data_IF_862028326194
#
_entry.id   IF_862028326194
#
_cell.length_a   1.000
_cell.length_b   1.000
_cell.length_c   1.000
_cell.angle_alpha   90.00
_cell.angle_beta   90.00
_cell.angle_gamma   90.00
#
_symmetry.space_group_name_H-M   'P 1'
#
loop_
_entity.id
_entity.type
_entity.pdbx_description
1 polymer ?
#
# COMPACT_ATOMS: atom_id res chain seq x y z
N UNK A 1 -29.46 2.70 11.91
CA UNK A 1 -29.59 1.50 10.39
C UNK A 1 -29.04 0.34 10.51
N UNK A 2 -30.45 -0.53 11.17
CA UNK A 2 -29.49 -1.62 11.09
C UNK A 2 -29.69 -2.84 9.82
N UNK A 3 -29.17 -2.01 8.68
CA UNK A 3 -29.12 -2.76 7.49
C UNK A 3 -27.89 -3.27 7.19
N UNK A 4 -26.51 -2.71 8.18
CA UNK A 4 -25.37 -3.01 7.46
C UNK A 4 -24.46 -3.42 8.93
N UNK A 5 -25.57 -4.43 9.57
CA UNK A 5 -25.12 -4.75 10.91
C UNK A 5 -24.85 -6.58 10.98
N UNK A 6 -23.44 -6.93 11.33
CA UNK A 6 -23.17 -8.21 11.12
C UNK A 6 -22.22 -8.55 12.62
N UNK A 7 -22.58 -9.71 12.81
CA UNK A 7 -21.32 -10.30 13.71
C UNK A 7 -19.83 -10.83 12.88
N UNK A 8 -19.06 -10.95 13.82
CA UNK A 8 -17.90 -11.17 12.68
C UNK A 8 -17.66 -12.79 11.82
N UNK A 9 -18.54 -13.32 12.82
CA UNK A 9 -18.99 -15.17 12.07
C UNK A 9 -19.41 -15.08 10.86
N UNK A 10 -20.80 -14.36 10.68
CA UNK A 10 -21.68 -13.80 10.00
C UNK A 10 -20.76 -13.23 8.50
N UNK A 11 -19.87 -12.25 8.96
CA UNK A 11 -19.02 -11.85 7.82
C UNK A 11 -17.58 -13.14 7.21
N UNK A 12 -17.65 -13.40 8.13
CA UNK A 12 -16.79 -14.69 8.24
C UNK A 12 -17.56 -15.74 7.17
N UNK A 13 -18.80 -16.21 6.83
CA UNK A 13 -19.53 -17.06 6.56
C UNK A 13 -19.55 -16.61 5.07
N UNK A 14 -20.00 -15.32 5.19
CA UNK A 14 -20.34 -14.73 4.12
C UNK A 14 -19.04 -14.97 3.03
N UNK A 15 -18.01 -14.36 3.47
CA UNK A 15 -16.74 -14.65 2.65
C UNK A 15 -16.11 -15.45 2.26
N UNK A 16 -15.95 -16.65 3.03
CA UNK A 16 -16.11 -18.03 2.91
C UNK A 16 -16.58 -18.90 1.76
N UNK A 17 -17.54 -18.79 1.89
CA UNK A 17 -18.43 -19.00 0.79
C UNK A 17 -18.17 -18.41 -0.50
N UNK A 18 -17.23 -17.29 -0.40
CA UNK A 18 -16.99 -16.83 -2.09
C UNK A 18 -15.41 -17.10 -2.31
N UNK A 19 -14.81 -17.75 -1.13
CA UNK A 19 -13.56 -17.74 -1.77
C UNK A 19 -14.03 -19.20 -2.46
N UNK A 20 -12.64 -19.07 -3.90
CA UNK A 20 -12.31 -19.89 -4.60
C UNK A 20 -13.26 -19.29 -5.88
N UNK A 21 -14.55 -18.81 -5.75
CA UNK A 21 -15.35 -18.77 -7.26
C UNK A 21 -15.19 -17.16 -7.73
N UNK A 22 -15.31 -17.31 -9.01
CA UNK A 22 -15.34 -15.83 -9.75
C UNK A 22 -16.12 -15.01 -9.14
N UNK A 23 -15.57 -13.84 -9.26
CA UNK A 23 -16.47 -12.36 -9.33
C UNK A 23 -18.42 -12.38 -10.19
N UNK A 24 -18.16 -13.38 -10.94
CA UNK A 24 -19.59 -13.62 -11.76
C UNK A 24 -20.44 -14.56 -11.21
N UNK A 25 -19.50 -15.88 -10.44
CA UNK A 25 -20.23 -16.48 -9.54
C UNK A 25 -20.82 -16.72 -8.40
N UNK A 26 -20.21 -15.33 -7.88
CA UNK A 26 -21.06 -14.85 -6.83
C UNK A 26 -22.05 -13.71 -6.89
N UNK A 27 -22.23 -13.31 -8.23
CA UNK A 27 -23.11 -11.68 -8.41
C UNK A 27 -24.86 -12.35 -9.01
N UNK A 28 -25.24 -12.65 -7.49
CA UNK A 28 -26.57 -13.18 -7.23
C UNK A 28 -27.22 -11.58 -7.72
N UNK A 29 -26.99 -10.57 -7.79
CA UNK A 29 -27.52 -9.24 -7.85
C UNK A 29 -27.56 -8.96 -9.37
N UNK A 30 -26.93 -9.63 -10.30
CA UNK A 30 -26.74 -9.29 -12.04
C UNK A 30 -26.09 -7.77 -11.61
N UNK A 31 -24.77 -7.35 -10.70
CA UNK A 31 -24.77 -6.21 -10.95
C UNK A 31 -23.63 -6.08 -12.09
N UNK A 32 -23.22 -7.34 -12.78
CA UNK A 32 -22.38 -7.03 -13.95
C UNK A 32 -23.41 -6.68 -15.09
N UNK A 33 -24.32 -6.48 -14.84
CA UNK A 33 -25.52 -6.06 -16.26
C UNK A 33 -25.27 -4.67 -16.22
N UNK A 34 -24.85 -3.55 -15.47
CA UNK A 34 -24.04 -2.58 -15.33
C UNK A 34 -23.18 -2.35 -16.32
N UNK A 35 -21.88 -3.28 -17.00
CA UNK A 35 -21.40 -3.04 -17.74
C UNK A 35 -21.37 -3.34 -19.02
N UNK A 36 -22.87 -3.70 -19.42
CA UNK A 36 -22.92 -3.75 -20.69
C UNK A 36 -23.76 -2.14 -21.40
N UNK A 37 -23.91 -1.21 -20.57
CA UNK A 37 -24.23 0.05 -20.54
C UNK A 37 -22.94 1.03 -20.34
N UNK A 38 -22.30 0.71 -19.28
CA UNK A 38 -21.06 1.19 -19.32
C UNK A 38 -19.55 0.59 -19.27
N UNK A 39 -19.10 -0.08 -20.11
CA UNK A 39 -18.07 -0.77 -20.19
C UNK A 39 -16.68 -0.54 -19.60
N UNK A 40 -16.57 1.18 -19.28
CA UNK A 40 -15.52 0.88 -18.09
C UNK A 40 -15.44 1.94 -16.74
N UNK A 41 -16.55 1.50 -16.39
CA UNK A 41 -16.95 1.55 -14.56
C UNK A 41 -15.40 1.17 -14.47
N UNK A 42 -15.60 1.75 -13.04
CA UNK A 42 -14.75 1.67 -11.85
C UNK A 42 -15.33 1.14 -10.94
N UNK A 43 -14.68 -0.22 -10.19
CA UNK A 43 -14.93 -0.46 -9.05
C UNK A 43 -16.22 -1.42 -8.91
N UNK A 44 -16.15 -2.08 -10.24
CA UNK A 44 -17.26 -3.23 -10.21
C UNK A 44 -16.83 -4.17 -9.15
N UNK A 45 -15.60 -4.65 -9.03
CA UNK A 45 -15.39 -6.11 -7.87
C UNK A 45 -15.71 -5.39 -6.53
N UNK A 46 -16.00 -3.84 -6.52
CA UNK A 46 -16.34 -3.76 -4.82
C UNK A 46 -18.10 -3.36 -4.39
N UNK A 47 -18.97 -3.16 -5.89
CA UNK A 47 -20.23 -3.42 -6.03
C UNK A 47 -21.03 -4.51 -6.73
N UNK A 48 -20.21 -5.54 -6.65
CA UNK A 48 -20.49 -7.15 -6.15
C UNK A 48 -20.06 -7.48 -5.09
N UNK A 49 -19.56 -7.00 -4.46
CA UNK A 49 -19.27 -8.15 -2.88
C UNK A 49 -19.87 -6.83 -1.90
N UNK A 50 -20.21 -5.60 -2.00
CA UNK A 50 -21.27 -4.99 -1.22
C UNK A 50 -22.88 -5.17 -1.48
N UNK A 51 -23.21 -5.28 -2.82
CA UNK A 51 -24.85 -5.69 -3.30
C UNK A 51 -25.09 -7.68 -3.46
N UNK A 52 -24.82 -8.35 -3.98
CA UNK A 52 -24.38 -9.52 -4.20
C UNK A 52 -23.62 -10.58 -2.66
N UNK A 53 -22.94 -9.58 -1.97
CA UNK A 53 -22.63 -10.52 -0.43
C UNK A 53 -22.82 -9.81 -0.19
N UNK A 54 -23.04 -8.56 0.55
CA UNK A 54 -23.71 -8.45 2.07
C UNK A 54 -24.80 -7.85 1.43
N UNK A 55 -25.53 -7.89 0.67
CA UNK A 55 -27.04 -6.99 -0.24
C UNK A 55 -27.49 -5.71 0.21
N UNK A 56 -26.33 -4.59 0.51
CA UNK A 56 -26.81 -3.72 0.65
C UNK A 56 -26.33 -2.30 -1.04
N UNK A 57 -27.12 -1.66 -1.23
CA UNK A 57 -26.85 -0.70 -2.24
C UNK A 57 -25.74 0.11 -2.25
N UNK A 58 -24.84 0.15 -3.09
CA UNK A 58 -23.92 1.29 -3.03
C UNK A 58 -24.01 2.58 -3.06
N UNK A 59 -23.35 3.12 -1.84
CA UNK A 59 -23.75 4.77 -1.44
C UNK A 59 -22.23 5.48 -1.47
N UNK A 60 -22.65 6.88 -1.24
CA UNK A 60 -21.38 7.68 -1.51
C UNK A 60 -21.15 8.12 0.23
N UNK A 61 -21.47 7.74 1.35
CA UNK A 61 -21.49 7.68 2.29
C UNK A 61 -19.99 8.26 2.83
N UNK A 62 -19.81 9.04 4.03
CA UNK A 62 -18.54 9.05 4.28
C UNK A 62 -18.30 8.53 5.54
N UNK A 63 -18.89 8.18 5.63
CA UNK A 63 -18.74 6.83 7.36
C UNK A 63 -18.48 5.50 6.19
N UNK A 64 -17.68 4.22 7.64
CA UNK A 64 -17.33 3.24 7.19
C UNK A 64 -18.68 2.37 6.42
N UNK A 65 -18.74 1.55 6.04
CA UNK A 65 -19.74 0.74 4.98
C UNK A 65 -20.52 -0.40 5.77
N UNK A 66 -19.65 -0.74 7.05
CA UNK A 66 -20.05 -1.74 8.17
C UNK A 66 -19.89 -1.47 8.98
N UNK A 67 -21.57 -2.41 10.01
CA UNK A 67 -21.09 -2.03 11.42
C UNK A 67 -20.58 -3.93 11.77
N UNK A 68 -19.54 -4.20 12.35
CA UNK A 68 -19.35 -5.85 12.57
C UNK A 68 -18.79 -5.69 14.47
N UNK A 69 -20.20 -6.30 15.08
CA UNK A 69 -19.71 -6.44 16.88
C UNK A 69 -19.46 -5.30 17.52
N UNK A 70 -20.57 -3.99 16.81
CA UNK A 70 -20.21 -2.69 16.85
C UNK A 70 -19.07 -1.54 16.58
N UNK A 71 -18.11 -2.28 15.84
CA UNK A 71 -16.76 -1.82 15.36
C UNK A 71 -17.30 -1.16 13.55
N UNK A 72 -17.31 0.05 13.45
CA UNK A 72 -17.79 0.87 11.95
C UNK A 72 -16.15 0.36 11.42
N UNK A 73 -16.20 -0.51 10.50
CA UNK A 73 -15.50 -1.06 9.61
C UNK A 73 -15.31 -0.42 8.12
N UNK A 74 -14.88 -0.26 7.38
CA UNK A 74 -14.58 0.02 5.91
C UNK A 74 -14.12 -1.02 4.94
N UNK A 75 -15.30 -1.28 4.45
CA UNK A 75 -14.92 -2.87 3.78
C UNK A 75 -14.08 -1.86 1.68
N UNK A 76 -13.14 -3.03 1.47
CA UNK A 76 -12.27 -2.89 0.20
C UNK A 76 -12.16 -4.07 -0.34
N UNK A 77 -12.54 -3.97 -2.10
CA UNK A 77 -12.18 -4.73 -2.85
C UNK A 77 -10.44 -4.73 -3.24
N UNK A 78 -9.36 -5.68 -3.35
CA UNK A 78 -8.51 -5.17 -3.89
C UNK A 78 -8.02 -6.09 -4.78
N UNK A 79 -7.50 -5.70 -6.11
CA UNK A 79 -6.63 -6.84 -7.06
C UNK A 79 -5.55 -7.03 -5.94
N UNK A 80 -4.72 -8.50 -6.83
CA UNK A 80 -4.10 -9.17 -6.20
C UNK A 80 -3.62 -9.85 -8.06
N UNK A 81 -2.25 -9.58 -7.87
CA UNK A 81 -1.67 -10.79 -9.14
C UNK A 81 -0.22 -11.29 -8.62
N UNK A 82 -0.03 -12.01 -9.46
CA UNK A 82 1.09 -13.06 -9.08
C UNK A 82 2.58 -12.18 -9.06
N UNK A 83 3.31 -11.69 -8.28
CA UNK A 83 4.18 -10.96 -8.57
C UNK A 83 5.41 -10.85 -9.23
N UNK A 84 5.84 -10.64 -10.59
CA UNK A 84 6.56 -10.64 -11.72
C UNK A 84 8.11 -10.66 -11.12
N UNK A 85 8.64 -10.58 -9.47
CA UNK A 85 9.88 -11.25 -9.08
C UNK A 85 9.89 -12.60 -8.71
N UNK A 86 8.69 -12.88 -7.72
CA UNK A 86 8.44 -13.72 -7.01
C UNK A 86 7.34 -14.66 -7.50
N UNK A 87 7.57 -15.41 -8.55
CA UNK A 87 5.92 -16.53 -8.98
C UNK A 87 5.33 -17.04 -7.51
N UNK A 88 5.80 -17.01 -6.62
CA UNK A 88 5.34 -17.83 -5.29
C UNK A 88 4.75 -16.63 -4.31
N UNK A 89 4.43 -15.31 -5.04
CA UNK A 89 3.87 -14.39 -4.03
C UNK A 89 3.08 -13.49 -4.77
N UNK A 90 2.21 -12.96 -4.20
CA UNK A 90 1.09 -12.26 -4.55
C UNK A 90 1.97 -10.47 -4.20
N UNK A 91 1.30 -9.77 -5.41
CA UNK A 91 1.63 -7.75 -4.57
C UNK A 91 0.31 -7.52 -5.42
N UNK A 92 -0.23 -6.40 -4.28
CA UNK A 92 -1.16 -5.59 -5.05
C UNK A 92 -1.27 -5.21 -6.60
N UNK A 93 -2.23 -5.33 -7.36
CA UNK A 93 -2.14 -4.81 -8.63
C UNK A 93 -1.62 -3.19 -8.83
N UNK A 94 -2.60 -2.44 -7.99
CA UNK A 94 -3.03 -0.89 -7.66
C UNK A 94 -2.75 -0.68 -6.32
N UNK A 95 -3.19 1.03 -6.09
CA UNK A 95 -2.79 1.64 -4.96
C UNK A 95 -4.52 1.59 -4.50
N UNK A 96 -4.77 1.44 -3.19
CA UNK A 96 -5.86 1.87 -2.66
C UNK A 96 -6.34 3.07 -2.24
N UNK A 97 -7.52 3.68 -2.59
CA UNK A 97 -8.25 4.66 -2.58
C UNK A 97 -9.11 4.14 -1.26
N UNK A 98 -8.90 5.68 -0.43
CA UNK A 98 -9.41 5.75 0.88
C UNK A 98 -10.38 6.42 0.61
N UNK A 99 -10.31 8.00 0.69
CA UNK A 99 -11.27 8.87 0.47
C UNK A 99 -10.66 9.91 -0.09
N UNK A 100 -11.57 11.26 -0.39
CA UNK A 100 -11.67 12.17 -1.45
C UNK A 100 -10.83 12.95 -0.65
N UNK A 101 -9.88 14.03 -0.69
CA UNK A 101 -9.42 15.02 -0.21
C UNK A 101 -9.63 16.19 -0.23
N UNK A 102 -10.59 16.93 0.34
CA UNK A 102 -11.72 18.45 0.56
C UNK A 102 -10.93 19.43 1.71
N UNK A 103 -10.60 20.18 0.27
CA UNK A 103 -9.33 20.95 1.37
C UNK A 103 -10.46 22.06 1.69
N UNK A 104 -11.65 22.38 1.90
CA UNK A 104 -12.28 23.18 2.91
C UNK A 104 -12.73 22.14 4.18
N UNK A 105 -12.17 21.26 4.18
CA UNK A 105 -12.50 20.30 5.45
C UNK A 105 -11.70 19.94 5.75
N UNK A 106 -10.34 19.41 5.36
CA UNK A 106 -9.24 18.78 6.07
C UNK A 106 -8.70 19.96 6.96
N UNK A 107 -8.65 21.27 6.49
CA UNK A 107 -7.86 22.17 7.36
C UNK A 107 -8.72 22.01 8.76
N UNK A 108 -9.88 21.83 8.94
CA UNK A 108 -10.68 22.02 10.39
C UNK A 108 -10.82 20.32 10.91
N UNK A 109 -10.03 19.76 10.13
CA UNK A 109 -10.03 18.43 11.16
C UNK A 109 -8.92 18.11 12.23
N UNK A 110 -9.08 17.10 13.16
CA UNK A 110 -7.94 16.49 13.49
C UNK A 110 -7.84 14.98 12.93
N UNK A 111 -6.82 14.10 13.20
CA UNK A 111 -6.70 13.37 12.69
C UNK A 111 -7.28 11.93 12.92
N UNK A 112 -7.28 11.76 14.41
CA UNK A 112 -8.19 11.37 15.22
C UNK A 112 -9.62 10.90 14.76
N UNK A 113 -10.35 12.31 14.54
CA UNK A 113 -11.29 12.78 14.20
C UNK A 113 -11.79 12.64 12.47
N UNK A 114 -10.97 12.57 11.80
CA UNK A 114 -10.97 12.71 10.42
C UNK A 114 -11.37 11.94 9.67
N UNK A 115 -12.40 11.93 8.52
CA UNK A 115 -12.42 11.36 7.39
C UNK A 115 -11.68 9.91 7.05
N UNK A 116 -10.62 10.63 6.80
CA UNK A 116 -9.14 9.47 6.26
C UNK A 116 -8.93 8.55 7.28
N UNK A 117 -8.63 8.72 8.70
CA UNK A 117 -8.37 7.82 10.21
C UNK A 117 -9.97 7.00 10.02
N UNK A 118 -10.96 7.20 10.18
CA UNK A 118 -12.36 6.93 10.49
C UNK A 118 -12.26 5.93 9.18
N UNK A 119 -12.11 5.74 8.02
CA UNK A 119 -11.95 4.69 6.71
C UNK A 119 -10.64 3.57 6.86
N UNK A 120 -9.83 3.93 7.64
CA UNK A 120 -8.63 3.31 7.56
C UNK A 120 -8.31 2.43 9.40
N UNK A 121 -8.66 3.02 10.33
CA UNK A 121 -8.90 2.41 11.74
C UNK A 121 -9.32 0.74 11.77
N UNK A 122 -10.33 0.77 11.14
CA UNK A 122 -10.70 -0.90 10.98
C UNK A 122 -10.88 -0.92 8.93
N UNK A 123 -10.24 -1.74 8.43
CA UNK A 123 -10.49 -2.83 7.40
C UNK A 123 -10.74 -3.62 7.27
N UNK A 124 -12.21 -4.44 6.23
CA UNK A 124 -11.97 -5.28 5.61
C UNK A 124 -11.70 -5.46 4.00
N UNK A 125 -10.81 -6.02 3.83
CA UNK A 125 -10.20 -6.35 2.65
C UNK A 125 -10.73 -8.14 1.83
N UNK A 126 -11.48 -7.35 0.77
CA UNK A 126 -11.54 -8.74 0.00
C UNK A 126 -10.64 -8.81 -0.80
N UNK A 127 -9.86 -9.87 -1.30
CA UNK A 127 -8.99 -10.03 -2.47
C UNK A 127 -9.72 -10.87 -3.29
N UNK A 128 -9.27 -10.18 -5.02
CA UNK A 128 -9.38 -11.08 -5.67
C UNK A 128 -8.30 -11.08 -7.06
N UNK A 129 -8.08 -12.02 -7.57
CA UNK A 129 -6.74 -12.17 -8.53
C UNK A 129 -7.14 -11.94 -9.70
N UNK A 130 -6.54 -10.68 -10.34
CA UNK A 130 -6.19 -9.97 -11.53
C UNK A 130 -5.46 -10.99 -12.39
N UNK A 131 -5.95 -11.88 -12.90
CA UNK A 131 -5.36 -12.60 -13.88
C UNK A 131 -5.04 -12.22 -15.10
N UNK A 132 -4.52 -11.02 -15.77
CA UNK A 132 -4.61 -10.31 -16.50
C UNK A 132 -3.25 -9.85 -16.88
N UNK A 133 -2.37 -9.67 -17.99
CA UNK A 133 -1.52 -9.03 -18.28
C UNK A 133 -1.58 -7.59 -18.58
N UNK A 134 -2.79 -7.31 -19.18
CA UNK A 134 -3.11 -5.68 -19.75
C UNK A 134 -4.68 -5.46 -18.74
N UNK A 135 -4.80 -4.63 -18.94
CA UNK A 135 -5.78 -3.64 -18.95
C UNK A 135 -7.02 -4.52 -19.50
N UNK A 136 -8.47 -4.60 -18.73
CA UNK A 136 -9.52 -5.08 -19.10
C UNK A 136 -10.53 -4.13 -19.04
N UNK A 137 -11.64 -4.52 -19.56
CA UNK A 137 -13.01 -4.16 -19.65
C UNK A 137 -13.59 -4.69 -18.18
N UNK A 138 -14.57 -4.00 -17.69
CA UNK A 138 -15.12 -4.27 -16.37
C UNK A 138 -15.92 -5.53 -16.90
N UNK A 139 -16.34 -6.26 -17.76
CA UNK A 139 -17.50 -7.22 -17.24
C UNK A 139 -16.11 -8.13 -17.57
N UNK A 140 -15.04 -8.22 -18.10
CA UNK A 140 -14.00 -9.33 -17.60
C UNK A 140 -13.53 -9.45 -16.21
N UNK A 141 -13.92 -8.78 -15.15
CA UNK A 141 -13.72 -8.83 -13.48
C UNK A 141 -14.80 -9.85 -13.26
N UNK A 142 -16.14 -10.38 -13.85
CA UNK A 142 -16.34 -11.54 -13.93
C UNK A 142 -16.06 -12.79 -13.66
N UNK A 143 -14.64 -13.03 -14.64
CA UNK A 143 -14.23 -14.09 -14.47
C UNK A 143 -12.87 -14.23 -13.21
N UNK A 144 -12.70 -13.34 -12.27
CA UNK A 144 -11.31 -12.76 -11.81
C UNK A 144 -11.97 -14.03 -10.37
N UNK A 145 -11.05 -14.73 -9.60
CA UNK A 145 -11.52 -15.15 -8.57
C UNK A 145 -11.35 -14.85 -7.09
N UNK A 146 -11.84 -14.86 -6.26
CA UNK A 146 -11.97 -13.98 -5.14
C UNK A 146 -10.75 -15.38 -4.24
N UNK A 147 -9.99 -14.67 -4.00
CA UNK A 147 -8.66 -15.42 -3.10
C UNK A 147 -8.98 -15.38 -1.57
N UNK A 148 -9.19 -14.36 -0.96
CA UNK A 148 -8.98 -14.49 0.33
C UNK A 148 -10.20 -13.43 0.82
N UNK A 149 -9.86 -13.27 2.51
CA UNK A 149 -9.89 -11.68 2.96
C UNK A 149 -9.50 -11.76 3.88
N UNK A 150 -9.32 -10.44 5.01
CA UNK A 150 -8.75 -10.24 6.00
C UNK A 150 -9.52 -8.53 6.67
N UNK A 151 -9.29 -8.76 7.94
CA UNK A 151 -9.33 -7.88 8.62
C UNK A 151 -8.17 -6.96 9.21
N UNK A 152 -7.92 -5.90 8.97
CA UNK A 152 -6.93 -5.23 9.09
C UNK A 152 -6.95 -4.01 10.11
N UNK A 153 -5.95 -3.58 11.05
CA UNK A 153 -5.85 -2.91 12.24
C UNK A 153 -4.06 -2.23 12.01
N UNK A 154 -4.12 -1.00 11.96
CA UNK A 154 -2.62 -0.58 11.77
C UNK A 154 -2.02 -0.98 13.35
N UNK A 155 -0.88 -1.34 12.89
CA UNK A 155 0.08 -0.84 14.32
C UNK A 155 -0.14 0.30 14.62
N UNK A 156 0.42 0.79 16.22
CA UNK A 156 0.58 2.26 16.51
C UNK A 156 1.93 2.97 15.42
N UNK A 157 2.88 2.02 15.18
CA UNK A 157 4.17 2.55 14.25
C UNK A 157 3.31 3.07 13.20
N UNK A 158 2.59 2.12 12.40
CA UNK A 158 2.02 2.77 11.07
C UNK A 158 0.85 3.46 11.21
N UNK A 159 -0.03 3.66 12.43
CA UNK A 159 -0.65 4.65 12.81
C UNK A 159 -0.10 6.23 13.17
N UNK A 160 1.47 6.24 13.46
CA UNK A 160 1.55 7.20 13.42
C UNK A 160 2.54 8.08 12.30
N UNK A 161 3.04 7.13 11.61
CA UNK A 161 3.06 7.42 9.94
C UNK A 161 2.36 7.81 9.30
N UNK A 162 0.91 7.18 8.96
CA UNK A 162 -0.63 7.59 8.79
C UNK A 162 -0.33 9.17 9.07
N UNK A 163 -0.71 9.34 10.19
CA UNK A 163 -1.04 10.28 10.67
C UNK A 163 -0.37 11.46 10.27
N UNK A 164 1.60 11.70 10.59
CA UNK A 164 2.29 12.62 9.88
C UNK A 164 2.19 12.70 8.39
N UNK A 165 2.11 11.40 7.54
CA UNK A 165 1.56 11.85 6.09
C UNK A 165 0.42 12.41 5.67
N UNK A 166 -0.85 12.10 6.77
CA UNK A 166 -2.43 13.25 6.81
C UNK A 166 -1.84 14.57 7.39
N UNK A 167 -0.79 14.99 8.07
CA UNK A 167 -0.82 16.34 8.64
C UNK A 167 0.29 17.17 7.63
N UNK A 168 1.20 16.41 6.80
CA UNK A 168 1.97 16.85 5.70
C UNK A 168 0.51 17.24 4.58
N UNK A 169 -0.52 16.82 4.45
CA UNK A 169 -1.06 17.62 3.35
C UNK A 169 -1.89 18.35 3.99
N UNK A 170 -2.65 18.06 5.31
CA UNK A 170 -3.67 18.77 6.32
C UNK A 170 -2.65 20.53 5.97
N UNK A 171 -1.51 20.57 6.46
CA UNK A 171 -0.66 21.46 7.01
C UNK A 171 -0.42 22.52 5.72
N UNK A 172 0.00 21.30 4.04
CA UNK A 172 -0.13 22.56 3.31
C UNK A 172 -1.29 22.84 2.57
N UNK A 173 -2.30 22.14 3.06
CA UNK A 173 -3.39 22.92 2.22
C UNK A 173 -4.02 24.16 3.12
N UNK A 174 -3.59 23.96 4.57
CA UNK A 174 -3.98 25.44 5.20
C UNK A 174 -2.97 26.61 5.16
N UNK A 175 -1.72 25.78 4.90
CA UNK A 175 -0.78 27.47 4.31
C UNK A 175 -1.42 28.16 2.81
N UNK A 176 -2.07 27.23 2.03
CA UNK A 176 -2.39 27.62 0.79
C UNK A 176 -3.39 28.96 1.26
N UNK A 177 -4.22 28.91 2.14
CA UNK A 177 -5.24 30.12 3.03
C UNK A 177 -6.07 30.62 1.82
N UNK A 178 -6.86 29.10 1.13
CA UNK A 178 -7.83 28.94 0.38
C UNK A 178 -7.70 29.29 -1.54
N UNK A 179 -6.40 29.50 -1.23
CA UNK A 179 -5.67 29.90 -2.93
C UNK A 179 -6.19 28.64 -3.54
N UNK A 180 -7.10 28.41 -4.39
CA UNK A 180 -7.62 27.41 -5.04
C UNK A 180 -6.72 26.97 -6.38
N UNK A 181 -6.11 28.21 -6.44
CA UNK A 181 -5.21 28.23 -8.39
C UNK A 181 -3.77 27.33 -7.76
N UNK A 182 -3.41 27.37 -6.38
CA UNK A 182 -2.47 26.53 -5.86
C UNK A 182 -3.15 25.42 -5.54
N UNK A 183 -4.15 24.50 -5.58
CA UNK A 183 -4.12 23.09 -5.14
C UNK A 183 -3.46 22.41 -5.81
N UNK A 184 -3.68 22.00 -7.17
CA UNK A 184 -2.58 21.53 -7.92
C UNK A 184 -1.18 21.05 -7.64
N UNK A 185 -0.44 22.28 -6.51
CA UNK A 185 0.46 22.11 -6.19
C UNK A 185 0.65 20.88 -4.94
N UNK A 186 -0.77 20.19 -4.56
CA UNK A 186 -0.63 19.06 -3.09
C UNK A 186 0.11 17.86 -3.85
N UNK A 187 0.25 17.83 -5.23
CA UNK A 187 1.48 16.93 -5.87
C UNK A 187 2.88 16.64 -5.79
N UNK A 188 3.17 17.94 -5.64
CA UNK A 188 4.61 18.07 -5.38
C UNK A 188 4.96 16.87 -3.53
N UNK A 189 3.93 17.19 -3.08
CA UNK A 189 3.92 16.02 -1.93
C UNK A 189 4.44 14.92 -2.14
N UNK A 190 4.15 14.00 -2.90
CA UNK A 190 4.07 12.86 -3.10
C UNK A 190 5.66 11.96 -2.82
N UNK A 191 6.53 12.95 -2.86
CA UNK A 191 8.10 12.76 -2.23
C UNK A 191 8.32 12.57 -1.04
N UNK A 192 7.46 13.26 -0.28
CA UNK A 192 7.15 13.44 1.39
C UNK A 192 6.83 12.52 1.68
N UNK A 193 5.66 12.04 1.41
CA UNK A 193 4.51 10.89 1.83
C UNK A 193 5.32 9.62 1.97
N UNK A 194 5.40 8.87 2.93
CA UNK A 194 5.66 7.29 3.04
C UNK A 194 4.28 6.67 2.75
N UNK A 195 3.32 6.45 3.25
CA UNK A 195 2.23 5.51 2.78
C UNK A 195 1.26 5.60 1.81
N UNK A 196 1.09 6.90 1.99
CA UNK A 196 0.21 7.55 1.20
C UNK A 196 0.31 8.19 0.20
N UNK A 197 -0.43 8.38 -0.59
CA UNK A 197 -0.63 9.92 -1.87
C UNK A 197 -1.60 10.62 -2.04
N UNK A 198 -1.82 11.33 -3.02
CA UNK A 198 -2.90 11.99 -3.73
C UNK A 198 -3.57 12.55 -4.55
N UNK A 199 -3.36 11.25 -5.59
CA UNK A 199 -3.79 10.98 -6.62
C UNK A 199 -5.24 11.12 -7.03
N UNK A 200 -5.74 11.03 -8.42
CA UNK A 200 -5.38 11.49 -9.58
C UNK A 200 -4.48 13.38 -9.28
N UNK A 201 -4.22 13.59 -10.33
CA UNK A 201 -3.84 15.41 -10.55
C UNK A 201 -5.22 15.95 -11.23
N UNK A 202 -5.05 17.28 -9.96
CA UNK A 202 -6.08 17.96 -10.37
C UNK A 202 -5.91 18.59 -12.03
N UNK A 203 -6.77 19.13 -12.29
CA UNK A 203 -8.39 19.24 -11.56
C UNK A 203 -9.16 18.38 -11.56
N UNK A 204 -9.00 17.16 -11.45
CA UNK A 204 -9.60 15.76 -10.75
C UNK A 204 -9.49 16.13 -9.70
N UNK A 205 -10.48 16.01 -8.82
CA UNK A 205 -10.32 15.73 -7.15
C UNK A 205 -9.37 14.95 -7.06
N UNK A 206 -8.24 14.90 -5.98
CA UNK A 206 -7.50 14.46 -5.05
C UNK A 206 -8.11 13.01 -4.18
N UNK A 207 -7.38 11.92 -4.17
CA UNK A 207 -7.96 10.93 -3.27
C UNK A 207 -6.65 10.65 -2.40
N UNK A 208 -6.66 10.70 -1.45
CA UNK A 208 -5.89 9.86 -0.17
C UNK A 208 -6.23 8.25 -0.82
N UNK A 209 -4.60 8.02 -0.79
CA UNK A 209 -4.68 6.30 -1.05
C UNK A 209 -3.38 6.12 -0.78
N UNK A 210 -3.63 4.49 0.11
CA UNK A 210 -2.84 4.05 0.34
C UNK A 210 -1.75 3.96 -0.71
N UNK A 211 -0.51 3.54 -0.89
CA UNK A 211 0.79 3.75 -1.76
C UNK A 211 0.61 2.03 -2.11
N UNK A 212 0.83 1.37 -3.96
CA UNK A 212 0.61 0.38 -4.26
C UNK A 212 2.02 -0.82 -3.38
N UNK A 213 3.11 0.30 -2.46
CA UNK A 213 4.21 -0.86 -1.81
C UNK A 213 3.16 -1.15 -0.82
N UNK A 214 2.34 -0.06 0.44
CA UNK A 214 1.70 -0.73 1.36
C UNK A 214 0.70 -1.44 0.91
N UNK A 215 -0.02 -1.71 -0.11
CA UNK A 215 -0.93 -2.82 -0.10
C UNK A 215 -0.51 -3.74 -0.31
N UNK A 216 0.94 -3.83 -1.35
CA UNK A 216 1.41 -5.07 -1.60
C UNK A 216 1.72 -5.83 0.11
N UNK A 217 2.79 -5.13 0.52
CA UNK A 217 3.20 -5.25 2.25
C UNK A 217 2.09 -6.30 2.74
N UNK A 218 0.64 -5.42 2.96
CA UNK A 218 -0.67 -6.43 3.73
C UNK A 218 -1.06 -7.17 2.97
N UNK A 219 -0.56 -7.13 1.37
CA UNK A 219 -0.99 -8.52 0.77
C UNK A 219 0.38 -9.39 1.27
N UNK A 220 1.31 -9.50 1.04
CA UNK A 220 2.38 -10.21 1.65
C UNK A 220 2.15 -10.82 2.54
N UNK A 221 2.24 -10.25 3.60
CA UNK A 221 2.05 -10.59 5.35
C UNK A 221 1.01 -11.43 5.20
N UNK A 222 -0.14 -11.36 4.02
CA UNK A 222 -2.03 -12.16 4.23
C UNK A 222 -0.85 -13.26 4.15
N UNK A 223 -0.40 -13.41 3.06
CA UNK A 223 -0.35 -14.82 2.52
C UNK A 223 0.73 -15.68 2.51
N UNK A 224 1.99 -15.18 2.67
CA UNK A 224 3.27 -15.75 3.14
C UNK A 224 3.73 -15.38 3.92
N UNK A 225 3.17 -14.55 4.97
CA UNK A 225 3.64 -14.59 6.39
C UNK A 225 4.37 -12.95 7.23
N UNK A 226 4.48 -13.07 8.19
CA UNK A 226 4.90 -11.95 8.47
C UNK A 226 6.30 -11.58 8.07
N UNK A 227 6.79 -9.82 7.98
CA UNK A 227 8.35 -9.60 7.54
C UNK A 227 9.00 -9.08 8.98
N UNK A 228 9.91 -8.72 9.04
CA UNK A 228 10.88 -8.22 10.24
C UNK A 228 10.84 -7.44 10.48
N UNK A 229 10.62 -6.28 11.83
CA UNK A 229 10.61 -4.94 12.35
C UNK A 229 11.72 -4.83 13.01
N UNK A 230 12.21 -3.63 12.08
CA UNK A 230 13.23 -2.93 12.79
C UNK A 230 13.16 -2.58 14.25
N UNK A 231 14.14 -2.86 14.98
CA UNK A 231 14.24 -2.43 16.30
C UNK A 231 13.82 -1.10 16.76
N UNK A 232 14.08 0.26 16.18
CA UNK A 232 13.83 1.59 15.56
C UNK A 232 13.13 2.01 14.46
N UNK A 233 11.85 2.80 15.49
CA UNK A 233 10.94 3.24 14.71
C UNK A 233 11.36 4.64 13.81
N UNK A 234 10.74 4.58 12.63
CA UNK A 234 11.16 5.56 11.35
C UNK A 234 9.75 6.24 11.40
N UNK A 235 9.62 7.48 11.23
CA UNK A 235 7.55 8.19 10.85
C UNK A 235 7.76 8.67 9.76
N UNK A 236 9.05 9.41 9.35
CA UNK A 236 9.58 9.94 8.55
C UNK A 236 10.44 9.48 6.96
N UNK A 237 10.72 9.86 5.67
CA UNK A 237 11.55 10.09 5.03
C UNK A 237 12.94 10.23 5.49
N UNK A 238 13.25 11.64 6.24
CA UNK A 238 13.73 12.66 6.71
C UNK A 238 14.06 11.77 7.86
N UNK A 239 13.81 10.94 8.92
CA UNK A 239 14.14 9.75 10.30
C UNK A 239 15.06 9.19 9.14
N UNK A 240 14.56 8.55 7.87
CA UNK A 240 15.11 7.31 7.64
C UNK A 240 16.59 8.05 6.76
N UNK A 241 16.67 9.01 6.24
CA UNK A 241 17.68 10.30 5.53
C UNK A 241 18.91 9.95 6.78
N UNK A 242 18.07 10.75 7.91
CA UNK A 242 19.57 10.80 9.01
C UNK A 242 19.94 9.84 9.44
N UNK A 243 19.64 8.65 9.27
CA UNK A 243 19.62 7.63 9.88
C UNK A 243 21.09 6.70 8.80
N UNK A 244 20.74 6.96 7.75
CA UNK A 244 21.24 6.39 6.31
C UNK A 244 22.74 7.41 6.84
N UNK A 245 22.79 8.85 7.24
CA UNK A 245 23.82 9.81 7.07
C UNK A 245 24.61 9.10 8.46
N UNK A 246 24.10 8.63 9.55
CA UNK A 246 24.92 8.45 10.34
C UNK A 246 25.34 7.30 10.07
N UNK A 247 24.89 6.09 9.35
CA UNK A 247 25.27 4.79 9.19
C UNK A 247 26.62 5.26 8.32
N UNK A 248 26.31 5.64 7.21
CA UNK A 248 27.46 6.36 6.45
C UNK A 248 28.61 7.00 7.13
N UNK A 249 28.17 7.98 8.03
CA UNK A 249 29.36 8.58 9.17
C UNK A 249 29.88 7.66 9.69
N UNK A 250 29.34 6.20 10.61
CA UNK A 250 29.90 5.45 11.36
C UNK A 250 31.04 4.17 10.64
N UNK A 251 30.49 3.61 9.47
CA UNK A 251 31.03 2.83 8.25
C UNK A 251 31.82 3.25 7.74
N UNK A 252 31.64 4.64 7.15
CA UNK A 252 32.93 5.29 6.22
C UNK A 252 34.22 4.77 6.43
N UNK A 253 35.09 4.38 5.30
CA UNK A 253 36.25 3.96 5.87
C UNK A 253 36.51 2.81 6.19
N UNK A 254 35.71 1.83 6.85
CA UNK A 254 35.69 0.29 7.50
C UNK A 254 35.80 -0.59 5.63
N UNK A 255 36.41 -1.52 6.25
CA UNK A 255 36.18 -2.84 4.88
C UNK A 255 34.77 -3.52 5.12
N UNK A 256 34.88 -4.36 4.27
CA UNK A 256 33.34 -4.96 3.88
C UNK A 256 33.93 -6.18 4.62
N UNK A 257 34.94 -6.68 4.68
CA UNK A 257 35.29 -7.78 5.63
C UNK A 257 35.28 -7.22 7.64
N UNK A 258 35.88 -6.39 7.60
CA UNK A 258 35.63 -5.94 9.14
C UNK A 258 34.32 -5.44 9.30
N UNK A 259 33.26 -4.83 8.72
CA UNK A 259 32.11 -5.19 8.66
C UNK A 259 31.52 -6.48 8.97
N UNK A 260 31.36 -7.73 8.51
CA UNK A 260 31.08 -8.75 8.55
C UNK A 260 31.73 -9.41 9.74
N UNK A 261 32.80 -9.15 10.13
CA UNK A 261 33.46 -9.54 11.51
C UNK A 261 32.41 -8.95 12.69
N UNK A 262 32.62 -7.25 12.92
CA UNK A 262 31.34 -6.47 13.84
C UNK A 262 30.27 -7.34 13.43
N UNK A 263 28.88 -7.86 12.54
CA UNK A 263 28.10 -8.31 12.56
C UNK A 263 28.04 -9.48 12.81
N UNK A 264 28.90 -10.50 12.43
CA UNK A 264 28.77 -11.79 12.96
C UNK A 264 28.28 -12.26 11.58
N UNK A 265 28.91 -11.95 10.43
CA UNK A 265 28.09 -12.39 9.22
C UNK A 265 29.31 -13.11 8.64
N UNK A 266 28.72 -14.93 8.38
CA UNK A 266 29.79 -15.65 7.82
C UNK A 266 29.68 -16.14 6.46
N UNK A 267 30.59 -16.64 5.88
CA UNK A 267 30.79 -17.20 4.47
C UNK A 267 31.31 -16.25 3.35
N UNK A 268 30.93 -16.20 2.30
CA UNK A 268 31.94 -15.71 1.42
C UNK A 268 31.14 -14.17 1.11
N UNK A 269 32.18 -13.35 0.41
CA UNK A 269 31.80 -12.26 0.01
C UNK A 269 31.40 -12.72 -1.71
N UNK A 270 30.09 -11.86 -1.27
CA UNK A 270 28.73 -12.33 -2.66
C UNK A 270 28.30 -10.95 -3.29
N UNK A 271 27.25 -11.18 -4.12
CA UNK A 271 26.78 -10.08 -5.08
C UNK A 271 25.77 -9.49 -3.87
N UNK A 272 25.25 -10.17 -2.58
CA UNK A 272 24.59 -9.95 -1.80
C UNK A 272 24.89 -8.99 -0.58
N UNK A 273 26.08 -9.50 -0.39
CA UNK A 273 26.59 -8.92 0.93
C UNK A 273 26.90 -7.41 1.70
N UNK A 274 26.73 -6.46 0.50
CA UNK A 274 26.33 -5.31 0.72
C UNK A 274 24.70 -4.47 1.24
N UNK A 275 23.71 -5.44 0.75
CA UNK A 275 22.59 -5.16 1.31
C UNK A 275 22.23 -5.75 2.21
N UNK A 276 22.86 -6.91 2.90
CA UNK A 276 23.21 -7.48 4.50
C UNK A 276 24.03 -7.16 5.36
N UNK A 277 25.30 -5.84 5.06
CA UNK A 277 25.49 -5.41 5.87
C UNK A 277 24.76 -3.83 6.22
N UNK A 278 23.86 -3.65 5.10
CA UNK A 278 23.17 -2.54 5.26
C UNK A 278 21.84 -2.19 6.36
N UNK A 279 21.10 -4.23 6.13
CA UNK A 279 19.99 -4.39 6.89
C UNK A 279 20.45 -4.16 8.81
N UNK A 280 22.09 -5.10 8.38
CA UNK A 280 22.80 -5.31 9.80
C UNK A 280 23.29 -3.75 10.47
N UNK A 281 22.70 -3.03 9.66
CA UNK A 281 23.45 -1.15 9.69
C UNK A 281 22.32 -1.30 10.71
N UNK A 282 20.90 -1.13 10.13
CA UNK A 282 19.86 -0.48 10.35
C UNK A 282 19.51 -1.40 12.08
N UNK A 283 19.96 -2.22 12.69
CA UNK A 283 19.89 -3.55 13.27
C UNK A 283 19.06 -4.91 12.97
N UNK A 284 18.08 -4.48 11.98
CA UNK A 284 17.85 -5.98 11.03
C UNK A 284 18.67 -7.79 11.31
N UNK A 285 18.25 -8.44 10.69
CA UNK A 285 19.11 -9.55 10.71
C UNK A 285 18.04 -10.20 9.33
N UNK A 286 17.48 -10.01 8.61
CA UNK A 286 16.59 -10.28 7.48
C UNK A 286 17.51 -10.17 6.06
N UNK A 287 17.77 -10.65 5.15
CA UNK A 287 18.77 -11.19 3.80
C UNK A 287 18.65 -9.65 2.65
N UNK A 288 17.66 -9.24 2.72
CA UNK A 288 17.45 -8.44 2.08
C UNK A 288 16.29 -6.86 2.59
N UNK A 289 16.52 -5.90 2.18
CA UNK A 289 16.22 -4.77 2.84
C UNK A 289 14.26 -4.97 2.14
N UNK A 290 14.06 -5.78 1.20
CA UNK A 290 12.81 -6.07 1.16
C UNK A 290 11.64 -7.27 2.22
N UNK A 291 12.44 -8.26 2.85
CA UNK A 291 12.15 -8.43 3.95
C UNK A 291 11.98 -7.48 5.15
N UNK A 292 12.14 -6.18 5.24
CA UNK A 292 11.98 -5.43 6.50
C UNK A 292 10.74 -4.92 6.26
N UNK A 293 9.46 -5.04 6.83
CA UNK A 293 8.60 -4.61 6.99
C UNK A 293 8.04 -2.55 6.35
N UNK A 294 8.92 -2.28 6.84
CA UNK A 294 8.78 -0.89 6.96
C UNK A 294 9.48 -0.26 5.20
N UNK A 295 10.91 -1.37 5.09
CA UNK A 295 11.34 -0.39 3.88
C UNK A 295 10.83 -1.46 2.80
N UNK A 296 10.03 -2.65 2.79
CA UNK A 296 8.73 -3.21 2.06
C UNK A 296 7.93 -2.30 1.40
N UNK A 297 7.41 -1.95 2.98
CA UNK A 297 5.94 -0.75 2.57
C UNK A 297 6.40 0.46 1.76
N UNK A 298 7.39 1.08 2.46
CA UNK A 298 8.06 2.09 1.24
C UNK A 298 8.67 1.98 0.09
N UNK A 299 8.64 0.69 -0.62
CA UNK A 299 9.51 0.11 -1.58
C UNK A 299 11.16 1.27 -1.26
N UNK A 300 11.48 0.10 -0.21
CA UNK A 300 13.35 0.73 -0.27
C UNK A 300 13.90 -0.37 -0.99
N UNK A 301 14.43 -0.10 -2.09
CA UNK A 301 15.85 -1.09 -2.73
C UNK A 301 16.98 -0.37 -2.15
N UNK A 302 17.83 -1.23 -1.81
CA UNK A 302 19.13 -1.56 -1.24
C UNK A 302 19.89 -1.63 -3.31
N UNK A 303 20.70 -1.03 -3.32
CA UNK A 303 21.77 -0.99 -4.63
C UNK A 303 23.05 -0.74 -4.46
N UNK A 304 23.86 -2.07 -4.68
CA UNK A 304 25.69 -1.61 -4.48
C UNK A 304 26.27 -1.40 -5.81
N UNK A 305 26.86 -0.41 -5.28
CA UNK A 305 27.81 -0.16 -6.31
C UNK A 305 29.39 -0.09 -5.98
N UNK A 306 30.30 -0.65 -6.73
CA UNK A 306 31.70 -0.77 -6.41
C UNK A 306 32.14 0.61 -7.13
N UNK A 307 33.12 1.38 -6.47
CA UNK A 307 33.69 2.46 -6.98
C UNK A 307 35.67 2.30 -6.75
N UNK A 308 36.24 2.74 -7.85
CA UNK A 308 37.74 2.19 -7.91
C UNK A 308 38.48 3.37 -7.09
N UNK A 309 39.56 3.34 -6.68
CA UNK A 309 39.83 4.56 -5.62
C UNK A 309 40.06 6.06 -5.55
N UNK A 310 39.88 6.01 -7.07
CA UNK A 310 39.68 7.28 -7.58
C UNK A 310 38.20 7.89 -7.60
N UNK A 311 37.05 6.75 -7.28
CA UNK A 311 36.01 7.29 -7.04
C UNK A 311 35.25 6.97 -7.94
N UNK A 312 35.96 6.52 -9.30
CA UNK A 312 34.64 6.63 -10.56
C UNK A 312 34.27 4.98 -10.43
N UNK A 313 32.67 5.10 -10.75
CA UNK A 313 32.26 3.51 -11.30
C UNK A 313 32.70 2.81 -11.62
N UNK A 314 32.56 1.36 -11.18
CA UNK A 314 33.24 0.18 -12.19
C UNK A 314 32.41 -0.32 -13.14
N UNK A 315 30.39 -0.06 -12.82
CA UNK A 315 29.48 -0.31 -13.73
C UNK A 315 28.75 0.22 -13.64
N UNK A 316 27.20 0.50 -14.50
CA UNK A 316 26.32 0.85 -14.54
C UNK A 316 25.35 0.44 -13.54
N UNK A 317 24.71 1.12 -12.94
CA UNK A 317 23.48 0.74 -11.85
C UNK A 317 22.40 0.64 -12.84
N UNK A 318 21.54 -0.71 -12.79
CA UNK A 318 20.16 -1.34 -13.57
C UNK A 318 19.43 -1.13 -12.49
N UNK A 319 18.28 -0.42 -12.89
CA UNK A 319 17.30 0.30 -11.88
C UNK A 319 16.30 -0.70 -11.96
N UNK A 320 15.30 -0.64 -13.93
CA UNK A 320 14.49 -1.39 -14.28
C UNK A 320 14.41 -1.53 -15.73
N UNK A 321 13.34 -2.24 -16.28
CA UNK A 321 13.26 -2.25 -17.75
C UNK A 321 12.15 -1.61 -17.88
N UNK A 322 12.41 -0.80 -18.84
CA UNK A 322 10.92 0.03 -19.63
C UNK A 322 10.14 -0.94 -20.34
N UNK A 323 8.86 -0.93 -20.09
CA UNK A 323 8.31 -1.77 -20.93
C UNK A 323 7.19 -0.87 -21.93
N UNK A 324 7.31 -0.39 -22.75
CA UNK A 324 6.46 0.20 -23.98
C UNK A 324 5.17 0.52 -23.86
N UNK A 325 4.71 -1.09 -23.39
CA UNK A 325 3.32 -0.97 -23.73
C UNK A 325 2.58 -0.73 -22.21
N UNK A 326 3.55 -0.20 -21.31
CA UNK A 326 3.05 -0.03 -20.08
C UNK A 326 2.66 1.98 -19.83
N UNK A 327 3.63 2.33 -20.52
CA UNK A 327 3.56 3.47 -21.03
C UNK A 327 2.57 4.72 -22.27
N UNK A 328 2.02 3.57 -22.58
CA UNK A 328 0.54 4.16 -23.56
C UNK A 328 -0.27 4.74 -22.96
#
# INVERSE_FOLDING_TARGET
NSEHTYTKRQVEDLLEACLNKTLGEIDKNHVFDKTKTSPKITGIAGDVIEQSVFGYDANSDSSPDLNIDGILTELKTTGIRVSKKNPKEYEAKEPMSITGVSPNVIIDEEFEDSRFWHKLAHLLLVYYLYASDKTVLAAEYANFLVEGYQFIEFSEDDKKILEQDWLIVRNFIRSLNKNEALYPEISHLRDKLLFIDTAPKWPNPPRFRLKRTVVSNIVQKHFNGSLEQLPKAYDTYADIDKACHEITEKYKNKTVVDSMKEFAIEGKIDKGIGERLVVKMFGGNAKKMQDIDLFCKIGLLGKTIVLTEKGKRTEDMKLFRINFDEIA
#
